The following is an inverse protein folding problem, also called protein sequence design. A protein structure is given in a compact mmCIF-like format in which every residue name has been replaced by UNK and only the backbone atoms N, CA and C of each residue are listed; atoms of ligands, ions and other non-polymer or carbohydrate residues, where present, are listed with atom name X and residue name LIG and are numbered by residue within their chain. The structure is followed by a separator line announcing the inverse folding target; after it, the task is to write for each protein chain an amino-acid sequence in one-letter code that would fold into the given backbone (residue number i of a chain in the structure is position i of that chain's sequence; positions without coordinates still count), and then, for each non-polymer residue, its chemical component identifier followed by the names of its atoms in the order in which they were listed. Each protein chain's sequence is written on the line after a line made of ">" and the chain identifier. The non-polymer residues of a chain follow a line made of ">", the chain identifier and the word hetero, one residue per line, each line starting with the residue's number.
data_IF_246634573668
#
_entry.id   IF_246634573668
#
_cell.length_a   1.000
_cell.length_b   1.000
_cell.length_c   1.000
_cell.angle_alpha   90.00
_cell.angle_beta   90.00
_cell.angle_gamma   90.00
#
_symmetry.space_group_name_H-M   'P 1'
#
loop_
_entity.id
_entity.type
_entity.pdbx_description
1 polymer ?
#
# COMPACT_ATOMS: atom_id res chain seq x y z
N UNK A 1 -12.43 -3.10 -4.70
CA UNK A 1 -11.41 -3.68 -4.45
C UNK A 1 -10.81 -4.46 -4.01
N UNK A 2 -9.71 -5.32 -4.25
CA UNK A 2 -9.52 -6.28 -3.17
C UNK A 2 -7.92 -5.75 -2.74
N UNK A 3 -8.34 -5.60 -1.07
CA UNK A 3 -6.65 -5.05 -0.23
C UNK A 3 -6.10 -5.63 -0.55
N UNK A 4 -4.84 -5.31 -0.06
CA UNK A 4 -3.25 -6.22 0.22
C UNK A 4 -3.71 -7.50 0.50
N UNK A 5 -3.75 -7.27 2.23
CA UNK A 5 -4.58 -9.04 2.33
C UNK A 5 -5.31 -9.93 1.92
N UNK A 6 -6.13 -9.01 1.37
CA UNK A 6 -6.73 -10.18 0.46
C UNK A 6 -6.08 -10.46 -0.84
N UNK A 7 -5.40 -10.06 -1.45
CA UNK A 7 -4.77 -10.09 -2.58
C UNK A 7 -3.49 -11.29 -1.74
N UNK A 8 -3.38 -11.31 -0.71
CA UNK A 8 -2.40 -12.31 -0.29
C UNK A 8 -2.82 -13.37 0.15
N UNK A 9 -4.42 -13.58 0.71
CA UNK A 9 -5.23 -14.81 0.61
C UNK A 9 -5.52 -15.23 -0.38
N UNK A 10 -5.94 -14.49 -1.48
CA UNK A 10 -6.28 -15.14 -2.95
C UNK A 10 -4.93 -15.37 -2.99
N UNK A 11 -4.10 -15.29 -3.01
CA UNK A 11 -2.70 -16.23 -3.57
C UNK A 11 -1.99 -17.58 -2.82
N UNK A 12 -2.51 -17.62 -1.59
CA UNK A 12 -2.50 -18.81 -1.03
C UNK A 12 -3.61 -19.84 -1.17
N UNK A 13 -4.58 -19.10 -1.50
CA UNK A 13 -6.03 -20.35 -1.99
C UNK A 13 -5.73 -20.74 -3.01
N UNK A 14 -5.25 -19.94 -3.80
CA UNK A 14 -4.65 -20.57 -5.20
C UNK A 14 -3.07 -21.43 -5.53
N UNK A 15 -2.36 -21.43 -4.67
CA UNK A 15 -1.13 -22.25 -4.42
C UNK A 15 -1.91 -23.59 -3.51
N UNK A 16 -2.56 -23.45 -2.49
CA UNK A 16 -3.12 -24.63 -1.92
C UNK A 16 -3.77 -25.43 -2.72
N UNK A 17 -4.99 -24.61 -3.83
CA UNK A 17 -5.75 -25.18 -5.04
C UNK A 17 -5.00 -25.93 -6.03
N UNK A 18 -3.68 -26.14 -5.57
CA UNK A 18 -2.50 -26.59 -6.88
C UNK A 18 -2.67 -25.76 -8.17
N UNK A 19 -2.56 -24.50 -7.72
CA UNK A 19 -2.44 -23.45 -8.85
C UNK A 19 -3.84 -23.71 -9.83
N UNK A 20 -4.79 -24.01 -9.69
CA UNK A 20 -5.80 -24.23 -10.05
C UNK A 20 -6.62 -22.99 -9.82
N UNK A 21 -7.11 -21.69 -10.51
CA UNK A 21 -7.56 -20.09 -10.40
C UNK A 21 -9.35 -20.86 -10.47
N UNK A 22 -9.93 -21.85 -10.74
CA UNK A 22 -11.27 -22.21 -11.07
C UNK A 22 -11.53 -23.30 -9.65
N UNK A 23 -10.39 -23.89 -9.13
CA UNK A 23 -10.64 -24.70 -7.83
C UNK A 23 -10.79 -23.16 -6.35
N UNK A 24 -9.31 -22.37 -6.54
CA UNK A 24 -9.32 -20.99 -5.49
C UNK A 24 -10.58 -20.01 -5.83
N UNK A 25 -11.01 -19.89 -6.92
CA UNK A 25 -12.35 -19.12 -6.78
C UNK A 25 -13.98 -19.40 -5.76
N UNK A 26 -14.12 -20.97 -5.87
CA UNK A 26 -15.04 -21.71 -5.63
C UNK A 26 -14.45 -21.66 -3.97
N UNK A 27 -13.11 -22.05 -3.30
CA UNK A 27 -12.96 -22.12 -2.34
C UNK A 27 -12.60 -20.81 -1.61
N UNK A 28 -12.20 -19.86 -1.92
CA UNK A 28 -12.53 -18.30 -1.42
C UNK A 28 -13.82 -18.04 -1.74
N UNK A 29 -14.81 -18.21 -2.28
CA UNK A 29 -16.11 -17.88 -1.90
C UNK A 29 -16.83 -18.55 -1.23
N UNK A 30 -16.37 -19.84 -0.96
CA UNK A 30 -16.82 -20.92 0.41
C UNK A 30 -15.95 -20.07 1.37
N UNK A 31 -15.10 -19.81 2.00
CA UNK A 31 -14.50 -19.13 2.89
C UNK A 31 -15.02 -17.65 3.37
N UNK A 32 -14.99 -16.56 2.73
CA UNK A 32 -15.26 -15.43 2.48
C UNK A 32 -16.44 -15.27 2.41
N UNK A 33 -17.82 -15.53 2.24
CA UNK A 33 -19.26 -15.44 1.90
C UNK A 33 -19.51 -14.11 1.85
N UNK A 34 -19.25 -13.71 3.01
CA UNK A 34 -20.02 -12.25 3.54
C UNK A 34 -18.97 -11.01 3.06
N UNK A 35 -18.20 -11.44 2.09
CA UNK A 35 -17.36 -10.13 1.30
C UNK A 35 -18.31 -9.49 0.41
N UNK A 36 -18.07 -8.20 -0.09
CA UNK A 36 -18.74 -7.43 -0.38
C UNK A 36 -17.95 -7.52 -2.42
N UNK A 37 -16.78 -8.33 -2.22
CA UNK A 37 -16.31 -8.49 -3.27
C UNK A 37 -16.26 -9.74 -4.22
N UNK A 38 -16.76 -10.10 -5.29
CA UNK A 38 -17.12 -11.08 -6.03
C UNK A 38 -15.26 -11.61 -6.18
N UNK A 39 -14.72 -12.59 -6.03
CA UNK A 39 -13.52 -12.65 -7.04
C UNK A 39 -14.13 -14.17 -8.27
N UNK A 40 -13.36 -13.54 -8.84
CA UNK A 40 -13.34 -13.72 -10.37
C UNK A 40 -11.84 -14.82 -10.99
N UNK A 41 -12.07 -16.00 -11.51
CA UNK A 41 -11.18 -16.79 -12.16
C UNK A 41 -9.78 -15.70 -12.88
N UNK A 42 -10.51 -14.52 -13.65
CA UNK A 42 -10.16 -13.89 -14.18
C UNK A 42 -9.27 -13.11 -13.52
N UNK A 43 -9.68 -12.49 -12.44
CA UNK A 43 -8.80 -11.87 -11.58
C UNK A 43 -7.74 -12.15 -10.63
N UNK A 44 -8.03 -13.54 -10.67
CA UNK A 44 -6.97 -14.58 -9.80
C UNK A 44 -5.83 -14.77 -11.10
N UNK A 45 -6.08 -15.04 -12.35
CA UNK A 45 -4.78 -14.91 -13.60
C UNK A 45 -4.25 -13.54 -13.74
N UNK A 46 -4.74 -12.39 -13.77
CA UNK A 46 -4.40 -11.06 -13.63
C UNK A 46 -3.66 -10.89 -13.28
N UNK A 47 -4.23 -11.20 -11.33
CA UNK A 47 -3.48 -10.92 -10.44
C UNK A 47 -1.86 -11.94 -10.12
N UNK A 48 -1.66 -12.98 -10.78
CA UNK A 48 -0.99 -13.85 -10.58
C UNK A 48 0.21 -13.22 -11.94
N UNK A 49 -0.33 -12.88 -13.04
CA UNK A 49 0.46 -12.02 -13.80
C UNK A 49 1.11 -11.25 -13.55
N UNK A 50 0.73 -10.44 -13.10
CA UNK A 50 0.44 -8.87 -12.28
C UNK A 50 1.84 -9.00 -11.39
N UNK A 51 1.91 -9.50 -10.24
CA UNK A 51 2.74 -9.96 -9.52
C UNK A 51 4.17 -10.72 -10.12
N UNK A 52 3.89 -11.18 -11.22
CA UNK A 52 5.39 -12.03 -12.14
C UNK A 52 5.92 -10.48 -12.74
N UNK A 53 5.22 -10.21 -13.26
CA UNK A 53 5.92 -8.86 -13.99
C UNK A 53 6.14 -7.44 -13.31
N UNK A 54 5.33 -7.02 -12.02
CA UNK A 54 6.01 -6.00 -11.10
C UNK A 54 7.31 -6.57 -10.30
N UNK A 55 8.20 -5.85 -10.42
CA UNK A 55 9.59 -5.85 -9.30
C UNK A 55 9.12 -5.92 -8.28
N UNK A 56 9.20 -6.34 -7.01
CA UNK A 56 9.05 -5.91 -5.64
C UNK A 56 9.58 -4.55 -5.41
N UNK A 57 8.54 -3.44 -5.76
CA UNK A 57 9.07 -2.28 -5.49
C UNK A 57 8.81 -2.32 -3.66
N UNK A 58 10.18 -2.54 -3.33
CA UNK A 58 10.16 -1.97 -2.17
C UNK A 58 9.33 -0.42 -2.14
N UNK A 59 8.27 0.02 -1.27
CA UNK A 59 8.30 1.09 -1.05
C UNK A 59 9.03 1.75 -0.67
N UNK A 60 9.42 3.28 -2.20
CA UNK A 60 11.05 3.99 -1.48
C UNK A 60 10.57 4.25 -0.19
N UNK A 61 11.04 4.08 0.94
CA UNK A 61 11.63 4.41 2.06
C UNK A 61 11.71 5.98 1.43
N UNK A 62 10.95 7.35 2.01
CA UNK A 62 10.97 8.85 1.73
C UNK A 62 12.51 8.85 2.60
N UNK A 63 13.67 8.74 1.72
CA UNK A 63 15.18 9.39 2.32
C UNK A 63 14.91 10.61 2.92
N UNK A 64 14.68 10.70 3.56
CA UNK A 64 14.66 12.07 4.69
C UNK A 64 15.53 12.20 5.18
N UNK A 65 16.93 13.57 4.85
CA UNK A 65 18.19 14.04 5.50
C UNK A 65 17.66 14.76 6.71
N UNK A 66 18.73 14.22 7.60
CA UNK A 66 18.33 14.31 9.03
C UNK A 66 18.20 15.89 9.15
N UNK A 67 18.99 16.87 8.24
CA UNK A 67 19.27 18.52 7.93
C UNK A 67 17.67 18.51 7.70
N UNK A 68 16.76 17.88 6.79
CA UNK A 68 15.62 18.69 7.04
C UNK A 68 14.48 18.14 8.00
N UNK A 69 14.95 17.38 8.77
CA UNK A 69 13.68 16.56 9.58
C UNK A 69 13.98 17.61 11.19
N UNK A 70 15.25 17.72 11.14
CA UNK A 70 15.58 18.90 12.03
C UNK A 70 15.15 20.25 11.92
N UNK A 71 14.66 20.81 10.52
CA UNK A 71 14.60 22.26 10.12
C UNK A 71 12.85 22.18 10.46
N UNK A 72 12.75 20.83 10.23
CA UNK A 72 10.78 20.71 10.18
C UNK A 72 10.66 20.85 11.51
N UNK A 73 11.45 20.15 12.30
CA UNK A 73 11.02 20.28 14.01
C UNK A 73 11.32 21.57 14.70
N UNK A 74 12.07 22.30 14.07
CA UNK A 74 12.65 23.30 14.93
C UNK A 74 11.37 24.63 14.41
N UNK A 75 11.04 24.43 12.72
CA UNK A 75 9.78 25.90 12.53
C UNK A 75 8.90 25.40 13.09
N UNK A 76 8.29 23.98 13.26
CA UNK A 76 7.18 23.58 14.24
C UNK A 76 7.05 24.30 15.12
N UNK A 77 8.13 23.70 16.27
CA UNK A 77 8.12 24.43 17.51
C UNK A 77 8.11 25.91 17.76
N UNK A 78 8.76 26.81 16.81
CA UNK A 78 8.87 28.28 16.76
C UNK A 78 7.34 28.89 16.45
N UNK A 79 6.72 27.87 15.48
CA UNK A 79 5.71 27.92 15.08
C UNK A 79 4.44 27.09 15.04
N UNK A 80 3.90 26.93 16.12
CA UNK A 80 2.94 25.61 16.45
C UNK A 80 1.71 25.78 15.40
N UNK A 81 1.41 27.37 14.63
CA UNK A 81 0.16 27.58 14.42
C UNK A 81 0.69 27.47 12.84
N UNK A 82 1.79 27.24 12.34
CA UNK A 82 2.01 27.45 10.61
C UNK A 82 1.17 26.09 10.10
N UNK A 83 1.06 26.55 9.15
CA UNK A 83 0.03 25.21 8.22
C UNK A 83 1.01 24.82 7.29
N UNK A 84 0.67 23.46 7.24
CA UNK A 84 1.63 22.81 6.64
C UNK A 84 1.95 23.16 5.04
N UNK A 85 1.27 24.25 4.50
CA UNK A 85 1.50 24.63 3.25
C UNK A 85 2.55 25.84 3.60
N UNK A 86 2.62 26.83 4.86
CA UNK A 86 3.13 27.42 4.69
C UNK A 86 5.19 27.11 5.15
N UNK A 87 5.39 25.72 5.72
CA UNK A 87 6.17 25.29 6.49
C UNK A 87 6.79 24.12 5.09
N UNK A 88 5.89 23.99 4.02
CA UNK A 88 6.48 23.25 2.78
C UNK A 88 7.05 24.52 1.90
N UNK A 89 6.73 25.51 2.13
CA UNK A 89 6.96 26.68 1.20
C UNK A 89 8.57 27.04 1.89
N UNK A 90 8.62 27.18 3.17
CA UNK A 90 9.63 27.68 3.68
C UNK A 90 10.91 26.81 4.16
N UNK A 91 10.79 25.49 4.01
CA UNK A 91 12.04 24.62 4.17
C UNK A 91 11.97 24.03 2.77
N UNK A 92 11.48 23.90 1.52
CA UNK A 92 11.22 23.39 0.21
C UNK A 92 10.86 21.71 0.63
N UNK A 93 10.68 21.45 1.48
CA UNK A 93 9.97 19.57 2.12
C UNK A 93 8.95 19.48 1.17
N UNK A 94 9.02 18.37 1.35
CA UNK A 94 7.71 17.33 0.93
C UNK A 94 6.49 17.54 1.75
N UNK A 95 5.24 17.16 0.92
CA UNK A 95 4.27 17.10 2.03
C UNK A 95 4.07 16.00 2.65
N UNK A 96 4.87 14.22 2.30
CA UNK A 96 4.98 13.37 3.17
C UNK A 96 6.05 13.36 4.15
N UNK A 97 7.16 14.46 4.14
CA UNK A 97 7.60 14.63 5.83
C UNK A 97 6.53 15.18 6.49
N UNK A 98 5.95 16.06 6.53
CA UNK A 98 4.94 16.56 7.19
C UNK A 98 3.83 15.85 7.60
N UNK A 99 3.21 15.45 6.81
CA UNK A 99 2.73 14.05 7.44
C UNK A 99 2.81 13.03 8.93
N UNK A 100 4.14 13.37 9.15
CA UNK A 100 4.90 12.43 10.12
C UNK A 100 4.66 13.71 11.52
N UNK A 101 4.13 14.89 11.42
CA UNK A 101 4.44 15.94 12.58
C UNK A 101 3.84 16.43 12.84
#
# INVERSE_FOLDING_TARGET
>A
MFSNNEKVDILIIFGQCGRNAAAGERVYREEYWDKRHYLSRQYILYLIQKMRQEPIVEQEKFIISEEEEINTIALVEMNPTASTIEIKHELDVSSELLEKY
#
